data_IF_583524019514
#
_entry.id   IF_583524019514
#
_cell.length_a   1.000
_cell.length_b   1.000
_cell.length_c   1.000
_cell.angle_alpha   90.00
_cell.angle_beta   90.00
_cell.angle_gamma   90.00
#
_symmetry.space_group_name_H-M   'P 1'
#
loop_
_entity.id
_entity.type
_entity.pdbx_description
1 polymer ?
#
# COMPACT_ATOMS: atom_id res chain seq x y z
N UNK A 1 5.40 0.72 -10.85
CA UNK A 1 4.43 1.21 -9.85
C UNK A 1 3.87 0.12 -9.12
N UNK A 2 4.14 -0.24 -7.86
CA UNK A 2 3.18 -0.94 -6.95
C UNK A 2 2.40 -0.11 -5.96
N UNK A 3 1.33 -0.51 -5.81
CA UNK A 3 0.27 -0.22 -5.11
C UNK A 3 0.64 -0.98 -3.87
N UNK A 4 0.50 -0.55 -2.59
CA UNK A 4 1.13 -1.72 -1.30
C UNK A 4 -0.08 -0.99 -0.06
N UNK A 5 -1.03 -1.71 -0.30
CA UNK A 5 -2.22 -1.52 0.65
C UNK A 5 -1.78 -1.58 2.47
N UNK A 6 -2.08 -0.87 2.89
CA UNK A 6 -1.32 -1.26 4.41
C UNK A 6 -2.52 -1.16 4.98
N UNK A 7 -2.87 -2.54 5.90
CA UNK A 7 -3.93 -2.95 7.46
C UNK A 7 -3.42 -2.69 8.41
N UNK A 8 -2.98 -1.50 8.67
CA UNK A 8 -2.17 -1.27 9.97
C UNK A 8 -0.87 -2.53 10.20
N UNK A 9 -0.33 -2.86 9.70
CA UNK A 9 0.27 -4.17 9.57
C UNK A 9 1.85 -3.78 9.92
N UNK A 10 2.43 -4.19 10.51
CA UNK A 10 3.97 -3.54 11.03
C UNK A 10 4.97 -4.04 10.20
N UNK A 11 4.88 -5.02 8.87
CA UNK A 11 5.68 -5.27 8.33
C UNK A 11 5.54 -4.81 6.87
N UNK A 12 4.59 -3.81 6.71
CA UNK A 12 4.33 -2.81 5.81
C UNK A 12 5.83 -2.45 5.40
N UNK A 13 6.02 -1.36 6.23
CA UNK A 13 7.40 -0.96 5.92
C UNK A 13 8.27 -1.58 5.55
N UNK A 14 8.97 -3.31 5.43
CA UNK A 14 9.93 -3.67 5.20
C UNK A 14 9.93 -4.40 4.08
N UNK A 15 8.84 -4.44 3.00
CA UNK A 15 8.14 -4.71 2.09
C UNK A 15 8.30 -3.42 1.26
N UNK A 16 7.82 -2.27 1.94
CA UNK A 16 7.73 -1.10 0.81
C UNK A 16 9.69 -1.13 0.56
N UNK A 17 10.45 -0.88 1.67
CA UNK A 17 11.82 -1.16 1.78
C UNK A 17 12.74 -2.02 0.76
N UNK A 18 12.09 -3.26 0.56
CA UNK A 18 12.58 -4.61 -0.10
C UNK A 18 12.12 -4.04 -1.48
N UNK A 19 11.01 -3.20 -1.41
CA UNK A 19 10.40 -3.16 -3.11
C UNK A 19 11.55 -1.81 -3.44
N UNK A 20 11.53 -0.89 -2.78
CA UNK A 20 12.54 0.24 -3.09
C UNK A 20 14.39 0.12 -3.29
N UNK A 21 14.62 -1.31 -2.61
CA UNK A 21 16.26 -1.65 -2.90
C UNK A 21 16.09 -2.60 -4.40
N UNK A 22 15.04 -2.82 -4.41
CA UNK A 22 14.96 -3.73 -5.92
C UNK A 22 14.64 -2.29 -7.01
N UNK A 23 14.82 -1.27 -6.88
CA UNK A 23 14.40 -0.17 -7.84
C UNK A 23 13.21 0.29 -7.96
N UNK A 24 11.74 -0.39 -7.54
CA UNK A 24 10.49 -0.48 -7.65
C UNK A 24 9.92 1.17 -7.61
N UNK A 25 9.19 1.58 -7.87
CA UNK A 25 8.38 2.59 -7.80
C UNK A 25 7.09 2.11 -6.87
N UNK A 26 7.16 2.51 -5.48
CA UNK A 26 5.91 1.97 -4.61
C UNK A 26 5.09 3.18 -3.86
N UNK A 27 3.68 3.26 -4.31
CA UNK A 27 3.16 3.65 -3.60
C UNK A 27 2.09 3.08 -2.35
N UNK A 28 2.81 3.82 -1.07
CA UNK A 28 1.97 3.23 0.07
C UNK A 28 0.75 3.98 0.36
N UNK A 29 -0.65 2.65 1.05
CA UNK A 29 -2.02 3.69 1.16
C UNK A 29 -2.69 2.60 1.92
N UNK A 30 -3.65 3.50 3.18
CA UNK A 30 -4.11 3.05 3.79
C UNK A 30 -5.65 2.19 3.38
N UNK A 31 -5.74 1.10 4.34
CA UNK A 31 -6.97 0.07 3.28
C UNK A 31 -8.23 1.19 3.40
N UNK A 32 -8.26 2.48 4.09
CA UNK A 32 -9.80 2.94 4.61
C UNK A 32 -9.47 4.23 3.78
N UNK A 33 -8.14 4.56 3.48
CA UNK A 33 -7.62 5.91 2.48
C UNK A 33 -8.51 5.86 1.45
N UNK A 34 -8.94 4.26 0.65
CA UNK A 34 -9.29 4.06 -0.48
C UNK A 34 -10.51 4.10 -1.03
N UNK A 35 -11.48 4.58 -2.04
CA UNK A 35 -12.47 3.92 -2.63
C UNK A 35 -12.23 2.99 -4.02
N UNK A 36 -13.10 2.29 -4.13
CA UNK A 36 -13.01 1.38 -5.21
C UNK A 36 -14.03 1.61 -6.36
N UNK A 37 -13.85 2.59 -7.26
CA UNK A 37 -14.89 2.94 -8.10
C UNK A 37 -15.64 3.71 -7.24
N UNK A 38 -15.74 4.45 -6.43
CA UNK A 38 -16.96 4.83 -5.65
C UNK A 38 -17.71 4.13 -4.35
N UNK A 39 -17.56 2.50 -3.89
CA UNK A 39 -17.81 1.61 -3.61
C UNK A 39 -16.71 1.90 -1.97
N UNK A 40 -17.36 2.34 -1.15
CA UNK A 40 -17.15 1.86 0.37
C UNK A 40 -17.91 1.05 0.90
N UNK A 41 -16.88 0.03 1.61
CA UNK A 41 -17.61 -0.76 2.17
C UNK A 41 -18.40 0.00 3.41
N UNK A 42 -19.97 -0.58 3.65
CA UNK A 42 -21.16 -0.21 4.56
C UNK A 42 -19.77 -0.35 6.13
#
# INVERSE_FOLDING_TARGET
MILLIDNYDSFTWNLYQYFCELGADVLVKRNDALTLGGYRRP
#
